data_IF_112894116096
#
_entry.id   IF_112894116096
#
_cell.length_a   1.000
_cell.length_b   1.000
_cell.length_c   1.000
_cell.angle_alpha   90.00
_cell.angle_beta   90.00
_cell.angle_gamma   90.00
#
_symmetry.space_group_name_H-M   'P 1'
#
loop_
_entity.id
_entity.type
_entity.pdbx_description
1 polymer ?
#
# COMPACT_ATOMS: atom_id res chain seq x y z
N UNK A 1 -7.40 -14.21 -11.87
CA UNK A 1 -6.57 -13.04 -11.75
C UNK A 1 -5.71 -13.62 -10.51
N UNK A 2 -4.50 -13.06 -10.31
CA UNK A 2 -3.70 -13.27 -9.01
C UNK A 2 -4.46 -12.36 -8.06
N UNK A 3 -4.28 -13.39 -6.86
CA UNK A 3 -4.62 -12.96 -5.12
C UNK A 3 -4.37 -11.85 -4.50
N UNK A 4 -4.96 -11.20 -4.10
CA UNK A 4 -4.52 -9.59 -3.53
C UNK A 4 -4.44 -9.79 -1.89
N UNK A 5 -3.02 -10.52 -1.92
CA UNK A 5 -2.46 -10.37 -0.21
C UNK A 5 -2.29 -9.86 0.96
N UNK A 6 -2.34 -8.69 0.32
CA UNK A 6 -2.07 -7.90 1.60
C UNK A 6 -3.25 -6.95 1.88
N UNK A 7 -3.43 -7.44 3.01
CA UNK A 7 -4.08 -6.63 3.92
C UNK A 7 -4.57 -4.96 4.17
N UNK A 8 -3.52 -4.09 3.51
CA UNK A 8 -3.35 -2.96 3.96
C UNK A 8 -3.87 -1.81 3.18
N UNK A 9 -4.82 -1.38 4.45
CA UNK A 9 -5.65 -0.17 4.31
C UNK A 9 -4.89 0.88 3.54
N UNK A 10 -5.70 1.39 2.60
CA UNK A 10 -5.05 2.81 2.33
C UNK A 10 -4.68 4.11 3.54
N UNK A 11 -3.56 4.87 4.07
CA UNK A 11 -3.83 5.79 4.48
C UNK A 11 -4.39 6.67 4.48
N UNK A 12 -5.39 7.50 5.38
CA UNK A 12 -6.30 8.64 5.03
C UNK A 12 -6.17 9.58 5.64
N UNK A 13 -6.48 10.63 5.88
CA UNK A 13 -6.07 12.18 6.96
C UNK A 13 -6.36 13.40 6.21
N UNK A 14 -6.42 14.78 6.71
CA UNK A 14 -6.68 15.93 6.82
C UNK A 14 -5.15 16.53 6.21
N UNK A 15 -4.73 17.44 5.53
CA UNK A 15 -3.90 18.57 5.32
C UNK A 15 -3.63 19.39 5.47
N UNK A 16 -3.15 20.47 7.15
CA UNK A 16 -3.22 21.22 7.71
C UNK A 16 -2.19 22.43 6.73
N UNK A 17 -2.44 23.50 6.41
CA UNK A 17 -1.83 24.73 5.91
C UNK A 17 -1.87 24.96 7.75
N UNK A 18 -1.04 26.44 7.20
CA UNK A 18 -0.31 27.09 8.35
C UNK A 18 -1.65 28.08 9.22
N UNK A 19 -3.05 27.94 8.24
CA UNK A 19 -4.19 28.75 8.36
C UNK A 19 -5.32 28.02 8.80
N UNK A 20 -4.86 26.52 9.59
CA UNK A 20 -5.90 25.46 9.49
C UNK A 20 -6.83 24.69 8.72
N UNK A 21 -6.54 25.70 7.41
CA UNK A 21 -7.54 25.05 6.07
C UNK A 21 -6.80 23.66 5.91
N UNK A 22 -8.33 22.79 6.07
CA UNK A 22 -8.16 21.20 5.95
C UNK A 22 -8.04 20.82 4.20
N UNK A 23 -7.99 19.71 4.16
CA UNK A 23 -7.67 19.22 2.21
C UNK A 23 -7.70 17.80 2.67
N UNK A 24 -8.08 16.91 2.32
CA UNK A 24 -8.52 15.28 2.60
C UNK A 24 -7.10 14.71 1.62
N UNK A 25 -6.58 13.66 2.03
CA UNK A 25 -5.13 13.39 1.48
C UNK A 25 -5.67 11.70 1.64
N UNK A 26 -4.86 11.13 0.65
CA UNK A 26 -5.43 9.85 0.45
C UNK A 26 -3.88 9.26 0.24
N UNK A 27 -3.13 8.56 0.78
CA UNK A 27 -1.81 7.32 0.44
C UNK A 27 -2.56 5.76 0.35
N UNK A 28 -2.35 5.62 -1.42
CA UNK A 28 -2.66 4.29 -1.77
C UNK A 28 -1.46 3.58 -1.97
N UNK A 29 -1.49 2.23 -1.06
CA UNK A 29 -0.81 1.39 -0.96
C UNK A 29 -0.62 1.16 -2.71
N UNK A 30 1.37 0.85 -3.06
CA UNK A 30 1.58 0.36 -4.40
C UNK A 30 1.48 -1.27 -4.39
N UNK A 31 0.66 -1.79 -4.63
CA UNK A 31 0.20 -3.50 -5.02
C UNK A 31 1.37 -3.94 -6.21
N UNK A 32 2.05 -4.63 -6.32
CA UNK A 32 2.73 -5.49 -7.24
C UNK A 32 2.58 -6.65 -7.54
N UNK A 33 2.88 -7.14 -8.28
CA UNK A 33 2.90 -9.09 -8.45
C UNK A 33 3.73 -9.66 -8.14
N UNK A 34 4.26 -10.57 -7.54
CA UNK A 34 5.35 -11.18 -7.11
C UNK A 34 5.15 -12.23 -6.69
N UNK A 35 6.03 -13.81 -7.27
CA UNK A 35 5.77 -14.96 -6.96
C UNK A 35 5.84 -15.30 -5.38
N UNK A 36 5.64 -15.99 -5.07
CA UNK A 36 5.99 -16.23 -3.27
C UNK A 36 5.66 -17.93 -3.31
N UNK A 37 6.80 -18.25 -3.14
CA UNK A 37 6.92 -19.72 -3.36
C UNK A 37 5.73 -20.80 -4.24
N UNK A 38 6.29 -20.35 -5.43
CA UNK A 38 5.63 -20.50 -6.88
C UNK A 38 4.11 -20.03 -6.93
N UNK A 39 3.54 -19.42 -6.70
CA UNK A 39 2.07 -18.76 -6.32
C UNK A 39 2.44 -16.93 -6.85
N UNK A 40 1.46 -16.75 -8.17
CA UNK A 40 1.48 -15.37 -8.06
C UNK A 40 0.59 -14.58 -7.64
N UNK A 41 1.14 -14.33 -6.91
CA UNK A 41 0.07 -12.89 -5.16
C UNK A 41 0.43 -11.66 -5.74
N UNK A 42 -0.79 -10.64 -5.39
CA UNK A 42 -0.63 -9.41 -5.07
C UNK A 42 -0.25 -8.82 -3.90
N UNK A 43 0.76 -8.31 -3.65
CA UNK A 43 0.98 -7.61 -2.63
C UNK A 43 1.81 -6.49 -2.90
N UNK A 44 1.95 -5.33 -1.31
CA UNK A 44 2.02 -4.51 -1.47
C UNK A 44 3.81 -4.63 -1.33
N UNK A 45 4.45 -3.38 -2.22
CA UNK A 45 5.90 -3.25 -2.58
C UNK A 45 6.57 -2.64 -1.32
N UNK A 46 6.26 -2.69 -0.06
CA UNK A 46 6.61 -2.56 1.10
C UNK A 46 6.76 -4.11 1.88
N UNK A 47 5.53 -4.54 1.62
CA UNK A 47 6.00 -6.19 2.21
C UNK A 47 6.55 -6.99 0.88
N UNK A 48 7.18 -6.96 0.03
CA UNK A 48 7.80 -7.41 -0.91
C UNK A 48 9.28 -7.48 -0.76
N UNK A 49 9.66 -5.76 -0.27
CA UNK A 49 11.08 -5.55 0.46
C UNK A 49 11.44 -6.62 1.63
N UNK A 50 10.32 -6.22 2.07
CA UNK A 50 11.15 -6.93 3.83
C UNK A 50 10.63 -8.72 3.86
N UNK A 51 10.44 -8.68 2.61
CA UNK A 51 10.53 -10.31 2.35
C UNK A 51 11.72 -10.84 1.24
N UNK A 52 12.49 -9.98 1.28
CA UNK A 52 13.62 -9.90 0.30
C UNK A 52 14.95 -9.32 1.26
N UNK A 53 14.93 -8.79 2.46
CA UNK A 53 15.49 -8.49 3.43
C UNK A 53 15.82 -10.01 4.19
#
# INVERSE_FOLDING_TARGET
MAKKVTTKKPLTGNKRSHALNATKMKQKPNIQKKTINGEKVRISAREARTMEK
#
